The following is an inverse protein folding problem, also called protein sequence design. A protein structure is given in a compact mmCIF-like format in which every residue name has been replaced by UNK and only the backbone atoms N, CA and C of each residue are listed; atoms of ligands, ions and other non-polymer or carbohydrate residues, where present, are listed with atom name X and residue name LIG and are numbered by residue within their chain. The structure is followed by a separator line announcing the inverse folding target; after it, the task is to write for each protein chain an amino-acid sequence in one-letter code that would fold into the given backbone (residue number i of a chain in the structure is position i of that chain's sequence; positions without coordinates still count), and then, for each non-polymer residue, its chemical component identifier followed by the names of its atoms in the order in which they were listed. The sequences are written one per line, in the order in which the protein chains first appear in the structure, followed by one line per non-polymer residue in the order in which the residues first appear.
data_IF_347350533940
#
_entry.id   IF_347350533940
#
_cell.length_a   1.000
_cell.length_b   1.000
_cell.length_c   1.000
_cell.angle_alpha   90.00
_cell.angle_beta   90.00
_cell.angle_gamma   90.00
#
_symmetry.space_group_name_H-M   'P 1'
#
loop_
_entity.id
_entity.type
_entity.pdbx_description
1 polymer ?
#
# COMPACT_ATOMS: atom_id res chain seq x y z
N UNK A 1 5.04 16.33 -5.32
CA UNK A 1 6.95 15.88 -5.94
C UNK A 1 6.19 13.94 -5.85
N UNK A 2 6.39 13.45 -6.77
CA UNK A 2 6.82 12.22 -6.64
C UNK A 2 7.75 11.30 -5.53
N UNK A 3 7.10 10.72 -4.62
CA UNK A 3 7.90 10.37 -3.32
C UNK A 3 9.12 9.34 -4.23
N UNK A 4 10.47 9.40 -4.00
CA UNK A 4 11.56 8.79 -4.32
C UNK A 4 11.70 7.44 -3.66
N UNK A 5 11.42 7.17 -2.46
CA UNK A 5 10.95 6.28 -1.46
C UNK A 5 9.90 5.28 -2.37
N UNK A 6 8.64 5.30 -2.70
CA UNK A 6 7.96 4.71 -3.21
C UNK A 6 8.44 4.06 -5.00
N UNK A 7 9.24 4.60 -5.52
CA UNK A 7 9.72 4.38 -6.61
C UNK A 7 10.55 3.04 -6.42
N UNK A 8 11.47 3.10 -5.37
CA UNK A 8 12.33 1.78 -4.96
C UNK A 8 11.83 0.81 -4.12
N UNK A 9 10.34 1.07 -4.12
CA UNK A 9 9.88 -0.29 -3.39
C UNK A 9 9.19 -1.70 -4.68
N UNK A 10 9.53 -2.71 -4.26
CA UNK A 10 9.71 -3.52 -3.15
C UNK A 10 11.26 -3.32 -2.08
N UNK A 11 11.55 -2.37 -1.44
CA UNK A 11 13.28 -2.61 -0.90
C UNK A 11 12.82 -2.81 1.24
N UNK A 12 13.26 -3.30 1.34
CA UNK A 12 13.55 -3.88 2.82
C UNK A 12 13.69 -2.57 3.81
N UNK A 13 12.49 -1.83 3.70
CA UNK A 13 12.74 -0.91 4.40
C UNK A 13 11.32 -0.06 5.47
N UNK A 14 12.02 0.34 6.86
CA UNK A 14 11.16 0.93 7.85
C UNK A 14 10.56 2.01 6.99
N UNK A 15 10.18 2.21 5.97
CA UNK A 15 9.99 3.41 5.43
C UNK A 15 8.24 3.17 4.90
N UNK A 16 7.37 1.85 5.05
CA UNK A 16 6.49 1.57 4.65
C UNK A 16 5.49 0.60 5.79
N UNK A 17 4.52 1.37 6.27
CA UNK A 17 3.93 0.50 7.29
C UNK A 17 2.78 -0.66 6.72
N UNK A 18 2.49 -1.69 6.94
CA UNK A 18 1.77 -2.56 6.18
C UNK A 18 0.27 -1.61 7.38
N UNK A 19 -0.93 -1.80 6.44
CA UNK A 19 -1.91 -1.20 6.80
C UNK A 19 -2.69 -2.72 6.84
N UNK A 20 -2.99 -2.92 5.42
CA UNK A 20 -4.09 -4.25 5.54
C UNK A 20 -3.65 -4.83 4.94
N UNK A 21 -4.37 -6.61 5.09
CA UNK A 21 -4.34 -7.03 4.03
C UNK A 21 -5.29 -8.10 3.47
N UNK A 22 -5.83 -8.22 1.78
CA UNK A 22 -6.64 -8.96 1.32
C UNK A 22 -6.80 -9.97 1.59
N UNK A 23 -6.70 -11.12 1.70
CA UNK A 23 -6.40 -12.56 1.71
C UNK A 23 -7.43 -13.32 0.44
N UNK A 24 -8.30 -12.11 -0.38
CA UNK A 24 -9.08 -13.25 -0.96
C UNK A 24 -8.06 -12.53 -2.63
N UNK A 25 -8.03 -11.44 -2.57
CA UNK A 25 -6.61 -11.15 -3.44
C UNK A 25 -5.18 -11.09 -3.30
N UNK A 26 -5.16 -11.97 -2.33
CA UNK A 26 -3.76 -12.35 -1.93
C UNK A 26 -2.77 -10.99 -1.88
N UNK A 27 -3.13 -10.24 -1.41
CA UNK A 27 -2.76 -8.52 -1.59
C UNK A 27 -2.30 -8.11 -0.62
N UNK A 28 -1.03 -7.05 0.12
CA UNK A 28 -0.83 -6.40 0.79
C UNK A 28 -0.96 -4.96 1.05
N UNK A 29 -1.35 -3.94 1.90
CA UNK A 29 -1.67 -2.33 1.39
C UNK A 29 -0.61 -2.35 2.26
N UNK A 30 0.68 -1.39 2.03
CA UNK A 30 1.29 -0.66 2.67
C UNK A 30 1.48 0.94 2.46
N UNK A 31 1.31 1.60 3.55
CA UNK A 31 1.49 3.19 3.39
C UNK A 31 2.92 3.67 3.39
N UNK A 32 3.16 4.31 2.98
CA UNK A 32 4.75 5.09 2.54
C UNK A 32 4.13 6.07 4.07
N UNK A 33 5.08 6.21 4.90
CA UNK A 33 5.78 6.83 6.21
C UNK A 33 5.91 8.36 5.87
N UNK A 34 6.87 8.38 4.46
CA UNK A 34 7.00 9.29 3.98
C UNK A 34 6.31 10.81 3.25
N UNK A 35 5.51 10.06 2.58
CA UNK A 35 4.63 10.91 1.80
C UNK A 35 2.88 10.47 1.87
N UNK A 36 2.59 9.77 2.68
CA UNK A 36 1.29 8.69 2.75
C UNK A 36 0.64 7.81 1.81
N UNK A 37 1.53 8.01 0.80
CA UNK A 37 1.14 7.17 -0.35
C UNK A 37 0.87 5.35 -0.12
N UNK A 38 -0.07 5.36 -0.59
CA UNK A 38 -0.84 3.76 -0.42
C UNK A 38 -0.57 2.99 -1.70
N UNK A 39 0.19 1.65 -1.56
CA UNK A 39 0.93 0.60 -2.28
C UNK A 39 0.36 -0.86 -2.30
N UNK A 40 -0.53 -1.22 -3.15
CA UNK A 40 -0.68 -2.73 -3.22
C UNK A 40 0.34 -3.36 -3.74
N UNK A 41 0.04 -4.70 -3.14
CA UNK A 41 1.55 -5.85 -3.76
C UNK A 41 0.57 -6.93 -3.90
N UNK A 42 1.02 -7.56 -4.79
CA UNK A 42 0.19 -8.98 -5.22
C UNK A 42 1.38 -9.68 -4.40
N UNK A 43 0.75 -11.01 -4.15
CA UNK A 43 1.77 -11.70 -3.53
C UNK A 43 2.57 -12.56 -4.50
N UNK A 44 1.24 -13.13 -5.46
CA UNK A 44 2.28 -14.25 -7.02
C UNK A 44 2.65 -13.25 -8.19
N UNK A 45 2.04 -12.12 -8.28
CA UNK A 45 2.67 -11.09 -9.45
C UNK A 45 3.94 -10.24 -9.14
N UNK A 46 4.55 -9.91 -8.16
CA UNK A 46 5.10 -8.62 -7.67
C UNK A 46 4.54 -7.49 -7.92
N UNK A 47 2.90 -7.42 -8.35
CA UNK A 47 2.39 -6.55 -8.93
C UNK A 47 2.24 -5.54 -8.16
N UNK A 48 3.21 -4.16 -8.31
CA UNK A 48 3.31 -3.02 -7.16
C UNK A 48 2.39 -1.77 -8.24
N UNK A 49 0.94 -1.58 -7.51
CA UNK A 49 0.33 -0.44 -7.88
C UNK A 49 -0.33 0.23 -6.80
N UNK A 50 0.10 1.60 -7.15
CA UNK A 50 -0.20 2.83 -6.03
C UNK A 50 -1.90 3.26 -6.06
N UNK A 51 -2.11 3.13 -4.95
CA UNK A 51 -3.84 3.26 -4.64
C UNK A 51 -4.26 4.34 -4.58
N UNK A 52 -5.21 5.06 -4.28
CA UNK A 52 -6.05 6.14 -3.73
C UNK A 52 -6.79 5.74 -2.65
N UNK A 53 -7.15 6.59 -1.96
CA UNK A 53 -7.53 5.77 -0.34
C UNK A 53 -8.77 4.86 -0.72
N UNK A 54 -9.76 5.85 -1.89
CA UNK A 54 -10.76 4.77 -1.50
C UNK A 54 -11.02 3.82 -2.55
N UNK A 55 -9.76 3.88 -3.39
CA UNK A 55 -9.54 2.07 -4.05
C UNK A 55 -8.91 1.42 -2.87
N UNK A 56 -8.06 1.65 -2.07
CA UNK A 56 -7.59 1.01 -1.00
C UNK A 56 -8.94 0.16 -0.08
N UNK A 57 -9.65 1.18 0.41
CA UNK A 57 -11.13 0.72 1.37
C UNK A 57 -11.69 -0.21 0.41
N UNK A 58 -11.88 0.56 -1.02
CA UNK A 58 -13.10 -0.71 -1.74
C UNK A 58 -12.25 -1.86 -1.90
N UNK A 59 -10.58 -2.10 -1.88
CA UNK A 59 -10.11 -3.35 -2.11
C UNK A 59 -9.52 -3.99 -0.77
N UNK A 60 -9.86 -3.23 0.25
CA UNK A 60 -9.19 -3.92 1.72
C UNK A 60 -9.91 -3.48 2.69
N UNK A 61 -10.59 -4.49 3.19
CA UNK A 61 -11.87 -4.64 4.06
C UNK A 61 -11.55 -4.05 5.32
N UNK A 62 -10.22 -4.18 6.14
CA UNK A 62 -10.19 -2.66 7.61
C UNK A 62 -9.64 -1.82 6.95
N UNK A 63 -9.34 -1.57 5.79
CA UNK A 63 -8.62 -0.16 5.84
C UNK A 63 -9.57 0.93 6.15
N UNK A 64 -9.39 1.59 6.91
CA UNK A 64 -10.04 2.87 7.06
C UNK A 64 -9.09 4.33 6.78
N UNK A 65 -9.65 4.75 5.72
CA UNK A 65 -9.26 6.25 5.06
C UNK A 65 -9.19 7.07 5.75
N UNK A 66 -9.95 7.44 6.54
CA UNK A 66 -10.12 8.76 7.40
C UNK A 66 -9.16 9.11 8.53
N UNK A 67 -8.77 10.25 8.19
CA UNK A 67 -7.52 10.84 8.72
C UNK A 67 -7.46 10.94 10.24
N UNK A 68 -7.23 10.00 11.39
CA UNK A 68 -7.12 10.10 12.85
C UNK A 68 -6.43 11.08 13.37
#
# INVERSE_FOLDING_TARGET
MPCFKCQRFPVPTSNFDEMAVNETTQSTLYRCRACGQLIRTGALERAIATLSPGDAARQFPGFDPSPR
#
